data_IF_785675880170
#
_entry.id   IF_785675880170
#
_cell.length_a   1.000
_cell.length_b   1.000
_cell.length_c   1.000
_cell.angle_alpha   90.00
_cell.angle_beta   90.00
_cell.angle_gamma   90.00
#
_symmetry.space_group_name_H-M   'P 1'
#
loop_
_entity.id
_entity.type
_entity.pdbx_description
1 polymer ?
#
# COMPACT_ATOMS: atom_id res chain seq x y z
N UNK A 1 4.78 -15.13 -6.86
CA UNK A 1 5.28 -14.85 -7.59
C UNK A 1 6.12 -14.36 -7.86
N UNK A 2 7.64 -15.05 -8.74
CA UNK A 2 8.69 -14.66 -8.44
C UNK A 2 9.21 -13.62 -9.48
N UNK A 3 8.38 -13.43 -11.17
CA UNK A 3 8.04 -12.00 -12.05
C UNK A 3 6.95 -10.80 -10.92
N UNK A 4 6.46 -10.83 -10.14
CA UNK A 4 5.62 -9.98 -9.47
C UNK A 4 6.37 -9.00 -8.63
N UNK A 5 7.45 -9.70 -7.78
CA UNK A 5 8.05 -9.01 -7.24
C UNK A 5 9.23 -7.73 -7.84
N UNK A 6 9.83 -8.43 -9.15
CA UNK A 6 10.54 -7.71 -10.05
C UNK A 6 10.05 -6.55 -10.89
N UNK A 7 8.62 -6.60 -10.99
CA UNK A 7 8.15 -5.36 -11.57
C UNK A 7 7.97 -4.63 -10.66
N UNK A 8 7.70 -4.54 -9.72
CA UNK A 8 7.23 -3.62 -8.35
C UNK A 8 9.02 -3.20 -8.05
N UNK A 9 9.70 -3.87 -8.52
CA UNK A 9 10.96 -2.88 -7.78
C UNK A 9 11.35 -2.55 -9.08
N UNK A 10 10.67 -2.76 -10.39
CA UNK A 10 11.69 -1.63 -11.02
C UNK A 10 10.09 -0.67 -11.38
N UNK A 11 8.81 -0.70 -10.88
CA UNK A 11 8.19 0.42 -10.87
C UNK A 11 8.61 1.07 -9.76
N UNK A 12 8.74 0.90 -8.28
CA UNK A 12 9.16 1.71 -7.07
C UNK A 12 10.79 2.42 -7.63
N UNK A 13 11.70 1.91 -8.53
CA UNK A 13 12.85 2.53 -8.96
C UNK A 13 13.28 3.53 -10.00
N UNK A 14 11.65 3.64 -10.77
CA UNK A 14 10.74 4.35 -11.76
C UNK A 14 10.48 5.52 -10.86
N UNK A 15 9.62 4.95 -10.09
CA UNK A 15 8.77 6.51 -9.04
C UNK A 15 10.27 7.35 -8.31
N UNK A 16 11.52 6.59 -7.78
CA UNK A 16 12.19 7.71 -6.46
C UNK A 16 13.16 7.65 -7.44
N UNK A 17 13.73 7.12 -8.98
CA UNK A 17 14.63 7.62 -10.01
C UNK A 17 14.59 8.77 -10.79
N UNK A 18 12.78 8.68 -11.12
CA UNK A 18 12.81 9.43 -12.39
C UNK A 18 11.72 10.21 -11.98
N UNK A 19 10.81 10.69 -10.60
CA UNK A 19 9.49 10.80 -10.22
C UNK A 19 8.54 10.76 -11.05
N UNK A 20 8.32 9.66 -11.56
CA UNK A 20 6.87 9.30 -12.15
C UNK A 20 6.14 8.69 -11.05
N UNK A 21 5.06 9.36 -10.87
CA UNK A 21 3.88 8.86 -9.87
C UNK A 21 3.45 7.22 -10.30
N UNK A 22 3.35 6.45 -9.70
CA UNK A 22 2.50 5.19 -9.71
C UNK A 22 1.75 5.20 -8.65
N UNK A 23 0.56 4.34 -9.43
CA UNK A 23 -0.62 4.19 -8.64
C UNK A 23 -0.98 2.90 -8.32
N UNK A 24 -0.99 1.79 -7.41
CA UNK A 24 -0.89 0.52 -7.47
C UNK A 24 -1.56 -0.14 -7.03
N UNK A 25 -2.68 -1.12 -7.24
CA UNK A 25 -4.00 -1.70 -6.77
C UNK A 25 -3.82 -3.00 -6.44
N UNK A 26 -3.66 -3.08 -5.14
CA UNK A 26 -2.94 -4.97 -4.56
C UNK A 26 -4.28 -4.98 -3.25
N UNK A 27 -4.04 -6.18 -2.86
CA UNK A 27 -4.52 -6.83 -1.87
C UNK A 27 -3.27 -7.21 -0.88
N UNK A 28 -2.54 -7.36 -1.55
CA UNK A 28 -1.13 -7.57 -0.93
C UNK A 28 -0.82 -6.49 0.14
N UNK A 29 -0.83 -7.05 1.99
CA UNK A 29 -0.05 -5.57 2.51
C UNK A 29 1.53 -5.52 2.37
N UNK A 30 2.28 -6.52 2.13
CA UNK A 30 4.09 -5.82 1.81
C UNK A 30 3.71 -5.28 0.40
N UNK A 31 3.30 -5.55 -0.36
CA UNK A 31 2.96 -4.28 -1.19
C UNK A 31 2.80 -2.61 -0.96
N UNK A 32 1.66 -3.03 -0.34
CA UNK A 32 0.98 -1.67 0.19
C UNK A 32 2.28 -0.91 1.19
N UNK A 33 2.96 -2.09 1.63
CA UNK A 33 4.19 -1.34 2.95
C UNK A 33 5.22 -1.02 2.06
N UNK A 34 5.33 -1.14 0.75
CA UNK A 34 6.46 -0.52 -0.11
C UNK A 34 6.43 0.49 -0.84
N UNK A 35 5.33 1.22 -0.75
CA UNK A 35 4.46 2.48 -1.22
C UNK A 35 4.56 3.49 -0.40
N UNK A 36 4.71 4.85 -0.81
CA UNK A 36 4.66 6.22 -0.13
C UNK A 36 3.47 6.61 0.91
N UNK A 37 2.53 6.10 0.35
CA UNK A 37 0.83 6.07 1.09
C UNK A 37 0.18 5.34 0.81
N UNK A 38 -0.86 5.05 1.62
CA UNK A 38 -1.86 3.47 1.13
C UNK A 38 -3.06 4.31 1.44
N UNK A 39 -3.90 4.07 0.46
CA UNK A 39 -5.45 4.11 0.45
C UNK A 39 -6.08 3.38 0.31
N UNK A 40 -6.86 3.05 1.25
CA UNK A 40 -8.49 2.08 1.46
C UNK A 40 -9.42 2.61 1.17
N UNK A 41 -10.22 1.48 0.25
CA UNK A 41 -11.73 1.84 -0.27
C UNK A 41 -12.27 0.71 0.23
N UNK A 42 -13.83 1.51 0.38
CA UNK A 42 -14.75 0.18 0.48
C UNK A 42 -16.28 0.61 0.05
N UNK A 43 -16.47 -0.23 -0.77
CA UNK A 43 -18.29 -0.09 -1.41
C UNK A 43 -18.33 1.76 -1.95
N UNK A 44 -17.03 1.90 -2.79
CA UNK A 44 -16.63 3.34 -3.94
C UNK A 44 -16.41 4.28 -3.01
N UNK A 45 -16.40 4.20 -1.43
CA UNK A 45 -15.69 5.32 -0.48
C UNK A 45 -14.04 4.97 -0.13
N UNK A 46 -13.75 6.44 0.11
CA UNK A 46 -12.49 6.43 0.60
C UNK A 46 -12.57 6.01 2.57
N UNK A 47 -12.20 4.88 2.72
CA UNK A 47 -12.45 4.58 4.41
C UNK A 47 -11.15 4.41 5.18
N UNK A 48 -9.71 5.36 4.24
CA UNK A 48 -8.90 5.41 5.07
C UNK A 48 -7.69 5.86 4.29
N UNK A 49 -6.93 6.88 4.46
CA UNK A 49 -5.51 7.54 3.92
C UNK A 49 -4.12 7.67 4.85
N UNK A 50 -3.41 6.57 4.39
CA UNK A 50 -2.23 6.81 6.15
C UNK A 50 -1.35 6.36 5.38
N UNK A 51 -0.12 6.38 6.08
CA UNK A 51 1.34 5.89 6.28
C UNK A 51 1.38 4.71 5.67
N UNK A 52 2.55 3.83 5.16
CA UNK A 52 2.45 2.34 4.82
C UNK A 52 3.04 2.04 6.22
N UNK A 53 3.58 2.97 7.22
CA UNK A 53 3.42 2.76 8.71
C UNK A 53 2.61 1.97 9.47
N UNK A 54 1.40 3.67 9.27
CA UNK A 54 0.35 3.04 10.12
C UNK A 54 -0.60 2.59 9.43
N UNK A 55 -0.50 1.73 8.08
CA UNK A 55 -1.24 0.72 7.35
C UNK A 55 -0.66 -0.68 8.38
N UNK A 56 0.44 -0.98 8.44
CA UNK A 56 0.67 -2.39 8.92
C UNK A 56 0.23 -2.69 10.57
N UNK A 57 0.28 -1.18 11.12
CA UNK A 57 -0.58 -0.75 12.55
C UNK A 57 -1.68 -1.41 12.57
N UNK A 58 -1.70 -0.88 11.87
CA UNK A 58 -4.04 -0.77 11.45
C UNK A 58 -4.30 -2.59 11.44
N UNK A 59 -3.35 -2.64 10.55
CA UNK A 59 -3.45 -4.34 10.52
C UNK A 59 -2.96 -5.60 11.22
N UNK A 60 -2.34 -5.17 12.28
CA UNK A 60 -1.56 -6.00 13.28
C UNK A 60 -2.57 -5.64 14.56
N UNK A 61 -3.54 -4.59 14.84
CA UNK A 61 -4.34 -4.30 16.06
C UNK A 61 -5.70 -5.37 15.63
N UNK A 62 -6.40 -6.13 16.27
CA UNK A 62 -7.71 -6.88 16.35
C UNK A 62 -8.66 -5.76 16.50
N UNK A 63 -9.50 -6.33 15.32
CA UNK A 63 -10.36 -5.61 14.84
C UNK A 63 -11.43 -5.66 15.77
N UNK A 64 -11.44 -4.78 17.12
CA UNK A 64 -11.72 -4.94 18.18
C UNK A 64 -11.41 -3.94 19.08
N UNK A 65 -11.60 -2.49 19.16
CA UNK A 65 -10.94 -1.92 19.81
C UNK A 65 -11.89 -0.24 19.23
N UNK A 66 -13.27 -0.55 19.18
CA UNK A 66 -13.84 0.66 18.91
C UNK A 66 -15.46 0.12 19.41
N UNK A 67 -16.50 0.81 20.54
CA UNK A 67 -17.78 0.20 21.12
C UNK A 67 -17.51 -0.89 22.10
#
# INVERSE_FOLDING_TARGET
SRSGSDIMDILLQLHKEDGITVLIVTHDPEVAASTDRVVSMRDGSMVGDQTPGDYMRSLTLPMGGAL
#
